data_IF_855981804880
#
_entry.id   IF_855981804880
#
_cell.length_a   1.000
_cell.length_b   1.000
_cell.length_c   1.000
_cell.angle_alpha   90.00
_cell.angle_beta   90.00
_cell.angle_gamma   90.00
#
_symmetry.space_group_name_H-M   'P 1'
#
loop_
_entity.id
_entity.type
_entity.pdbx_description
1 polymer ?
#
# COMPACT_ATOMS: atom_id res chain seq x y z
N UNK A 1 8.85 -17.14 0.59
CA UNK A 1 9.63 -16.16 0.01
C UNK A 1 10.84 -15.66 0.74
N UNK A 2 11.20 -16.92 1.06
CA UNK A 2 12.90 -17.54 1.06
C UNK A 2 13.37 -18.30 -0.35
N UNK A 3 14.00 -18.35 -0.65
CA UNK A 3 14.57 -19.39 -1.48
C UNK A 3 14.62 -20.95 -1.77
N UNK A 4 14.75 -20.97 -0.37
CA UNK A 4 14.33 -22.84 0.22
C UNK A 4 12.49 -23.10 0.10
N UNK A 5 12.13 -22.36 0.38
CA UNK A 5 10.43 -22.06 0.24
C UNK A 5 9.78 -23.38 -0.54
N UNK A 6 9.21 -24.28 -0.34
CA UNK A 6 8.34 -25.31 -1.02
C UNK A 6 6.83 -25.56 -0.95
N UNK A 7 6.15 -26.30 -1.67
CA UNK A 7 4.89 -26.41 -1.35
C UNK A 7 4.85 -28.19 -1.64
N UNK A 8 3.60 -28.55 -0.80
CA UNK A 8 3.66 -29.75 -1.05
C UNK A 8 1.90 -29.74 -1.25
N UNK A 9 1.68 -31.20 -2.42
CA UNK A 9 0.14 -31.29 -2.67
C UNK A 9 0.03 -32.89 -2.45
N UNK A 10 -0.72 -32.90 -1.13
CA UNK A 10 -1.43 -34.59 -1.12
C UNK A 10 -2.73 -34.73 -2.12
N UNK A 11 -2.71 -35.95 -2.96
CA UNK A 11 -3.59 -35.92 -3.90
C UNK A 11 -4.86 -36.73 -3.27
N UNK A 12 -4.56 -37.42 -2.32
CA UNK A 12 -5.73 -38.43 -1.74
C UNK A 12 -6.55 -37.84 -1.04
N UNK A 13 -6.28 -36.66 -0.38
CA UNK A 13 -7.02 -35.71 0.70
C UNK A 13 -7.28 -34.25 0.04
N UNK A 14 -6.59 -33.93 -0.83
CA UNK A 14 -6.62 -32.82 -2.10
C UNK A 14 -6.30 -31.87 -1.28
N UNK A 15 -5.24 -31.98 -0.09
CA UNK A 15 -4.64 -30.71 0.76
C UNK A 15 -3.26 -30.49 0.00
N UNK A 16 -3.74 -28.95 0.15
CA UNK A 16 -2.07 -27.64 -0.71
C UNK A 16 -1.45 -27.82 1.10
N UNK A 17 -0.26 -28.10 1.27
CA UNK A 17 0.80 -27.56 2.33
C UNK A 17 1.82 -26.34 1.98
N UNK A 18 1.15 -25.08 2.20
CA UNK A 18 2.06 -23.95 1.55
C UNK A 18 3.24 -22.87 2.03
N UNK A 19 3.31 -23.40 3.74
CA UNK A 19 3.99 -22.94 4.63
C UNK A 19 3.79 -21.19 4.46
N UNK A 20 4.41 -20.67 4.56
CA UNK A 20 4.42 -19.18 5.04
C UNK A 20 3.41 -18.54 3.84
N UNK A 21 3.15 -19.38 2.24
CA UNK A 21 2.23 -18.84 1.66
C UNK A 21 0.67 -18.75 2.06
N UNK A 22 -0.17 -18.04 1.02
CA UNK A 22 -1.44 -17.95 1.61
C UNK A 22 -1.95 -17.87 3.11
N UNK A 23 -1.11 -17.77 3.57
CA UNK A 23 -1.11 -17.72 5.28
C UNK A 23 -1.33 -16.36 5.94
N UNK A 24 -1.51 -16.34 7.44
CA UNK A 24 -1.68 -14.82 7.97
C UNK A 24 -1.07 -15.27 9.30
N UNK A 25 -1.05 -14.02 9.73
CA UNK A 25 -0.62 -13.67 11.91
C UNK A 25 -1.69 -13.56 12.57
N UNK A 26 -2.92 -14.72 12.65
CA UNK A 26 -3.83 -14.47 13.01
C UNK A 26 -4.05 -15.60 14.32
N UNK A 27 -3.88 -15.44 15.44
CA UNK A 27 -3.90 -15.97 16.67
C UNK A 27 -4.98 -16.64 16.95
N UNK A 28 -5.55 -17.86 16.94
CA UNK A 28 -7.17 -17.76 17.33
C UNK A 28 -7.21 -19.46 17.63
N UNK A 29 -8.61 -19.75 18.43
CA UNK A 29 -8.93 -20.95 18.71
C UNK A 29 -9.12 -21.72 18.01
N UNK A 30 -9.46 -21.74 16.85
CA UNK A 30 -10.19 -22.20 15.29
C UNK A 30 -8.43 -22.82 14.82
N UNK A 31 -8.95 -24.17 14.74
CA UNK A 31 -7.90 -24.81 13.52
C UNK A 31 -7.76 -24.54 12.39
N UNK A 32 -9.90 -24.31 12.10
CA UNK A 32 -9.88 -24.01 10.39
C UNK A 32 -10.00 -22.40 10.50
N UNK A 33 -10.35 -21.89 9.31
CA UNK A 33 -11.14 -20.64 8.86
C UNK A 33 -12.56 -20.88 8.89
N UNK A 34 -12.91 -19.66 9.89
CA UNK A 34 -14.47 -19.82 9.75
C UNK A 34 -15.29 -18.73 9.42
N UNK A 35 -14.84 -17.60 8.17
CA UNK A 35 -15.33 -16.67 7.27
C UNK A 35 -15.36 -15.27 8.43
N UNK A 36 -14.88 -15.62 9.64
CA UNK A 36 -14.94 -14.32 10.28
C UNK A 36 -14.20 -13.09 10.10
N UNK A 37 -15.26 -12.07 10.51
CA UNK A 37 -13.75 -10.42 10.74
C UNK A 37 -13.13 -11.09 11.13
N UNK A 38 -12.03 -10.39 9.86
CA UNK A 38 -10.58 -10.11 10.69
C UNK A 38 -9.87 -10.94 9.63
N UNK A 39 -10.09 -12.19 9.50
CA UNK A 39 -9.34 -13.01 8.95
C UNK A 39 -8.72 -12.60 7.54
N UNK A 40 -9.29 -11.85 6.19
CA UNK A 40 -9.23 -11.31 5.54
C UNK A 40 -7.94 -10.36 5.86
N UNK A 41 -8.40 -9.49 7.28
CA UNK A 41 -7.54 -8.39 7.37
C UNK A 41 -6.20 -9.03 7.55
N UNK A 42 -5.98 -9.68 8.46
CA UNK A 42 -4.92 -10.87 8.60
C UNK A 42 -3.94 -11.30 7.70
N UNK A 43 -4.78 -11.87 6.54
CA UNK A 43 -4.29 -12.38 5.57
C UNK A 43 -3.19 -11.55 4.73
N UNK A 44 -4.57 -10.24 4.63
CA UNK A 44 -3.87 -8.76 3.59
C UNK A 44 -2.75 -8.18 4.60
N UNK A 45 -2.52 -8.36 5.49
CA UNK A 45 -1.71 -7.54 6.33
C UNK A 45 -0.53 -8.46 6.04
N UNK A 46 -0.64 -9.84 6.37
CA UNK A 46 0.39 -10.82 5.75
C UNK A 46 1.35 -10.53 4.53
N UNK A 47 0.12 -10.35 3.51
CA UNK A 47 0.42 -10.43 2.57
C UNK A 47 1.48 -8.87 1.98
N UNK A 48 1.11 -7.81 2.77
CA UNK A 48 1.49 -5.96 2.57
C UNK A 48 2.82 -6.05 2.98
N UNK A 49 3.15 -6.73 3.81
CA UNK A 49 4.22 -6.90 5.23
C UNK A 49 5.17 -7.78 4.24
N UNK A 50 4.95 -8.75 4.01
CA UNK A 50 6.13 -9.97 3.16
C UNK A 50 6.14 -10.22 2.43
N UNK A 51 4.81 -10.33 1.61
CA UNK A 51 4.48 -11.18 0.01
C UNK A 51 4.55 -10.01 -0.91
N UNK A 52 4.21 -8.72 -0.67
CA UNK A 52 3.77 -7.80 -1.56
C UNK A 52 5.18 -7.53 -2.49
N UNK A 53 6.19 -7.49 -2.08
CA UNK A 53 7.73 -7.45 -3.07
C UNK A 53 7.99 -8.71 -4.25
N UNK A 54 7.14 -9.75 -3.74
CA UNK A 54 7.14 -11.14 -5.08
C UNK A 54 5.80 -11.36 -5.49
N UNK A 55 5.08 -9.96 -5.64
CA UNK A 55 4.50 -10.13 -6.35
C UNK A 55 3.97 -10.87 -7.95
N UNK A 56 5.41 -10.77 -8.37
CA UNK A 56 5.23 -11.90 -9.74
C UNK A 56 5.76 -12.90 -9.78
N UNK A 57 6.07 -12.97 -8.31
CA UNK A 57 6.83 -14.78 -8.11
C UNK A 57 5.14 -15.03 -8.08
N UNK A 58 4.51 -14.74 -6.98
CA UNK A 58 3.45 -15.09 -6.90
C UNK A 58 2.15 -15.39 -7.44
N UNK A 59 2.08 -14.46 -8.66
CA UNK A 59 1.71 -14.74 -9.95
C UNK A 59 2.05 -15.97 -10.85
N UNK A 60 2.92 -16.00 -10.82
CA UNK A 60 3.76 -17.49 -11.69
C UNK A 60 3.67 -18.38 -10.67
N UNK A 61 3.39 -19.04 -9.20
CA UNK A 61 3.27 -19.72 -8.33
C UNK A 61 1.63 -20.01 -8.28
N UNK A 62 1.21 -18.91 -7.99
CA UNK A 62 -0.82 -19.57 -8.41
C UNK A 62 -0.71 -20.07 -9.94
N UNK A 63 -0.02 -19.98 -10.73
CA UNK A 63 -0.44 -20.40 -11.97
C UNK A 63 -0.02 -21.82 -12.17
N UNK A 64 0.78 -22.27 -11.24
CA UNK A 64 1.09 -23.78 -10.89
C UNK A 64 0.53 -24.85 -10.32
N UNK A 65 -0.65 -23.70 -9.59
CA UNK A 65 -1.58 -24.68 -8.89
C UNK A 65 -2.84 -24.85 -9.61
N UNK A 66 -2.77 -24.17 -11.02
CA UNK A 66 -4.18 -24.78 -11.81
C UNK A 66 -3.74 -26.22 -12.52
N UNK A 67 -5.37 -26.83 -12.60
CA UNK A 67 -5.64 -28.08 -12.64
C UNK A 67 -5.46 -29.12 -11.47
N UNK A 68 -4.84 -28.42 -9.81
CA UNK A 68 -4.56 -28.97 -9.21
C UNK A 68 -6.20 -29.52 -8.57
N UNK A 69 -6.83 -30.39 -8.06
CA UNK A 69 -8.18 -30.70 -7.25
C UNK A 69 -7.97 -30.58 -5.80
N UNK A 70 -8.25 -28.99 -5.42
CA UNK A 70 -7.30 -28.44 -3.98
C UNK A 70 -9.01 -28.64 -3.03
N UNK A 71 -8.86 -29.04 -1.99
CA UNK A 71 -9.92 -29.13 -1.52
C UNK A 71 -9.88 -27.89 0.10
N UNK A 72 -8.43 -27.91 0.76
CA UNK A 72 -7.97 -27.37 1.56
C UNK A 72 -6.53 -26.71 1.35
N UNK A 73 -6.45 -25.65 1.82
CA UNK A 73 -5.03 -25.28 2.02
C UNK A 73 -4.71 -24.59 3.29
N UNK A 74 -3.39 -25.49 3.87
CA UNK A 74 -2.61 -25.53 4.70
C UNK A 74 -0.94 -24.85 5.61
N UNK A 75 -1.70 -23.71 5.65
CA UNK A 75 -0.32 -22.95 6.11
C UNK A 75 0.25 -23.02 7.29
N UNK A 76 1.56 -22.57 7.50
CA UNK A 76 2.15 -22.35 8.71
C UNK A 76 2.02 -21.66 9.33
N UNK A 77 1.28 -20.36 8.79
CA UNK A 77 0.44 -19.49 10.18
C UNK A 77 -0.68 -19.37 9.77
N UNK A 78 -1.37 -18.97 10.85
CA UNK A 78 -3.09 -19.19 10.74
C UNK A 78 -4.22 -20.23 10.66
N UNK A 79 -5.44 -19.87 10.65
CA UNK A 79 -5.83 -21.31 10.30
C UNK A 79 -6.51 -21.74 9.04
N UNK A 80 -6.33 -23.10 8.75
CA UNK A 80 -6.40 -24.17 7.58
C UNK A 80 -7.61 -23.48 6.82
N UNK A 81 -7.44 -23.39 5.80
CA UNK A 81 -8.55 -22.94 4.91
C UNK A 81 -9.06 -23.68 4.43
N UNK A 82 -10.21 -23.80 4.81
CA UNK A 82 -11.23 -25.37 3.72
C UNK A 82 -12.11 -24.85 2.53
N UNK A 83 -12.08 -23.05 2.11
CA UNK A 83 -12.31 -22.94 0.89
C UNK A 83 -10.78 -22.07 0.06
N UNK A 84 -10.12 -22.98 -0.02
CA UNK A 84 -8.81 -22.48 -1.21
C UNK A 84 -9.09 -21.09 -1.92
N UNK A 85 -10.16 -21.24 -2.61
CA UNK A 85 -10.56 -20.37 -3.56
C UNK A 85 -10.95 -19.01 -3.01
N UNK A 86 -11.14 -18.78 -1.88
CA UNK A 86 -10.83 -17.48 -0.99
C UNK A 86 -9.50 -17.16 -0.70
N UNK A 87 -9.18 -17.90 -0.41
CA UNK A 87 -7.83 -17.54 -0.44
C UNK A 87 -6.71 -17.19 -1.23
N UNK A 88 -6.86 -17.85 -2.41
CA UNK A 88 -6.30 -17.94 -3.38
C UNK A 88 -6.85 -16.53 -4.39
N UNK A 89 -7.91 -16.21 -4.20
CA UNK A 89 -8.40 -15.55 -5.15
C UNK A 89 -7.97 -14.35 -4.84
N UNK A 90 -7.86 -13.60 -3.14
CA UNK A 90 -7.09 -12.75 -2.30
C UNK A 90 -5.80 -12.07 -3.07
N UNK A 91 -5.50 -13.61 -2.60
CA UNK A 91 -3.65 -13.62 -3.73
C UNK A 91 -3.60 -12.95 -5.39
N UNK A 92 -4.46 -13.66 -5.73
CA UNK A 92 -4.41 -13.39 -6.86
C UNK A 92 -4.77 -11.71 -7.11
N UNK A 93 -6.13 -11.26 -6.64
CA UNK A 93 -6.84 -9.91 -6.48
C UNK A 93 -5.28 -8.76 -5.96
N UNK A 94 -4.70 -9.46 -4.73
CA UNK A 94 -3.62 -8.07 -4.21
C UNK A 94 -2.35 -8.43 -4.85
N UNK A 95 -1.87 -9.46 -5.54
CA UNK A 95 -0.21 -8.91 -6.80
C UNK A 95 -1.03 -8.89 -8.07
N UNK A 96 -1.89 -9.22 -8.47
CA UNK A 96 -2.62 -8.43 -9.86
C UNK A 96 -3.44 -8.26 -9.97
N UNK A 97 -4.45 -8.15 -9.33
CA UNK A 97 -6.10 -7.63 -9.99
C UNK A 97 -5.87 -6.26 -9.93
N UNK A 98 -7.12 -5.70 -10.40
CA UNK A 98 -7.12 -3.92 -10.57
C UNK A 98 -6.43 -3.02 -9.24
N UNK A 99 -5.94 -2.29 -9.30
CA UNK A 99 -5.49 -1.03 -8.79
C UNK A 99 -7.17 -0.42 -8.23
N UNK A 100 -7.11 0.04 -7.08
CA UNK A 100 -8.56 0.49 -6.31
C UNK A 100 -8.27 1.99 -7.26
N UNK A 101 -9.23 2.68 -7.23
CA UNK A 101 -9.29 4.20 -7.08
C UNK A 101 -9.29 4.79 -5.58
N UNK A 102 -7.99 5.11 -5.26
CA UNK A 102 -7.49 4.71 -4.08
C UNK A 102 -6.34 5.69 -3.60
N UNK A 103 -5.89 6.90 -3.05
CA UNK A 103 -4.89 7.19 -2.60
C UNK A 103 -4.39 6.95 -1.00
N UNK A 104 -3.22 6.01 -1.12
CA UNK A 104 -2.52 6.04 0.05
C UNK A 104 -1.69 7.26 0.20
N UNK A 105 -2.19 8.45 1.65
CA UNK A 105 -2.15 9.24 1.86
C UNK A 105 -1.14 9.27 3.59
N UNK A 106 0.18 9.05 3.88
CA UNK A 106 0.89 9.12 4.56
C UNK A 106 1.23 10.51 4.63
N UNK A 107 1.23 11.35 5.80
CA UNK A 107 1.95 12.82 6.40
C UNK A 107 2.11 12.24 7.92
N UNK A 108 3.24 13.61 7.73
CA UNK A 108 3.87 14.09 9.53
C UNK A 108 3.61 15.45 9.41
N UNK A 109 3.56 16.32 10.18
CA UNK A 109 3.29 17.50 10.52
C UNK A 109 3.65 18.08 12.06
N UNK A 110 4.73 19.88 12.35
CA UNK A 110 5.13 19.40 13.42
C UNK A 110 4.44 20.80 13.45
N UNK A 111 4.18 21.77 12.93
CA UNK A 111 3.75 23.44 13.17
C UNK A 111 1.99 23.31 12.32
N UNK A 112 1.54 21.90 11.73
CA UNK A 112 0.14 22.52 11.31
C UNK A 112 0.52 22.90 9.68
N UNK A 113 1.44 23.25 9.18
CA UNK A 113 1.30 23.31 7.51
C UNK A 113 0.90 22.21 6.68
N UNK A 114 1.95 21.46 6.94
CA UNK A 114 1.26 19.87 6.33
C UNK A 114 0.30 19.40 6.28
N UNK A 115 -0.56 19.78 7.64
CA UNK A 115 -1.90 19.36 7.64
C UNK A 115 -2.57 20.00 6.95
N UNK A 116 -2.49 20.75 6.81
CA UNK A 116 -3.60 21.81 6.08
C UNK A 116 -3.56 21.64 4.75
N UNK A 117 -2.22 21.66 4.21
CA UNK A 117 -2.22 21.11 2.94
C UNK A 117 -3.02 19.47 2.52
N UNK A 118 -2.54 18.41 3.39
CA UNK A 118 -2.89 17.53 3.58
C UNK A 118 -4.50 17.47 3.50
N UNK A 119 -5.49 18.00 4.45
CA UNK A 119 -6.73 18.14 4.48
C UNK A 119 -7.45 18.77 3.26
N UNK A 120 -6.96 19.80 2.93
CA UNK A 120 -7.15 20.46 1.78
C UNK A 120 -6.82 19.34 0.36
N UNK A 121 -5.84 18.40 0.58
CA UNK A 121 -5.75 17.61 -0.94
C UNK A 121 -6.79 16.82 -0.69
N UNK A 122 -7.34 16.00 0.62
CA UNK A 122 -8.18 15.11 0.85
C UNK A 122 -9.30 15.82 0.46
N UNK A 123 -9.68 16.82 0.65
CA UNK A 123 -11.67 17.55 0.32
C UNK A 123 -11.27 17.41 -1.16
N UNK A 124 -10.59 18.49 -2.44
CA UNK A 124 -10.31 17.88 -3.50
C UNK A 124 -10.28 16.77 -3.87
N UNK A 125 -9.59 15.75 -3.46
CA UNK A 125 -9.62 14.07 -3.95
C UNK A 125 -11.44 13.74 -3.53
N UNK A 126 -11.67 13.87 -2.77
CA UNK A 126 -13.25 13.04 -2.11
C UNK A 126 -14.16 13.63 -3.07
N UNK A 127 -14.05 15.27 -3.22
CA UNK A 127 -14.72 16.00 -4.27
C UNK A 127 -14.64 15.61 -5.84
N UNK A 128 -14.08 14.73 -6.35
CA UNK A 128 -13.52 14.16 -7.52
C UNK A 128 -13.83 12.63 -7.17
N UNK A 129 -14.66 12.10 -6.14
CA UNK A 129 -14.85 11.02 -5.88
C UNK A 129 -13.70 9.94 -6.55
N UNK A 130 -12.24 10.44 -5.37
CA UNK A 130 -11.27 9.84 -5.46
C UNK A 130 -11.29 9.06 -3.85
N UNK A 131 -11.25 7.95 -3.50
CA UNK A 131 -10.74 7.93 -2.12
C UNK A 131 -9.62 8.00 -1.55
N UNK A 132 -9.21 8.19 0.14
CA UNK A 132 -8.42 8.64 0.40
C UNK A 132 -8.58 7.94 1.57
N UNK A 133 -7.57 7.29 1.65
CA UNK A 133 -6.51 6.63 3.12
C UNK A 133 -5.53 7.62 3.45
N UNK A 134 -5.54 8.09 4.83
CA UNK A 134 -4.97 9.00 5.33
C UNK A 134 -4.36 8.79 6.14
N UNK A 135 -2.87 8.88 6.61
CA UNK A 135 -2.27 8.04 7.50
C UNK A 135 -1.17 9.68 8.49
N UNK A 136 -1.69 9.49 9.77
CA UNK A 136 -0.54 10.63 10.49
C UNK A 136 0.18 9.30 11.36
N UNK A 137 1.82 9.75 10.40
CA UNK A 137 3.03 9.20 10.50
C UNK A 137 3.10 8.73 12.09
N UNK A 138 2.68 9.86 13.14
CA UNK A 138 3.34 9.97 14.51
C UNK A 138 2.07 9.19 15.35
N UNK A 139 1.26 8.28 14.74
CA UNK A 139 0.00 7.72 15.45
C UNK A 139 -0.28 6.53 14.72
N UNK A 140 0.23 6.59 13.79
CA UNK A 140 -0.11 5.47 12.21
C UNK A 140 0.57 3.79 12.38
N UNK A 141 -0.40 2.77 12.59
CA UNK A 141 0.42 1.79 12.10
C UNK A 141 0.96 1.44 11.33
N UNK A 142 2.12 1.01 10.80
CA UNK A 142 3.07 0.39 9.87
C UNK A 142 2.21 -0.46 8.95
N UNK A 143 2.01 -1.47 9.24
CA UNK A 143 0.71 -2.63 8.57
C UNK A 143 -0.47 -2.23 7.71
N UNK A 144 -1.47 -1.33 8.49
CA UNK A 144 -2.07 -0.42 8.31
C UNK A 144 -1.80 0.16 6.96
N UNK A 145 -0.97 1.36 6.92
CA UNK A 145 -0.30 1.70 5.96
C UNK A 145 0.23 0.57 4.63
N UNK A 146 1.03 -0.47 5.03
CA UNK A 146 0.95 -1.68 4.16
C UNK A 146 0.52 -2.09 3.45
N UNK A 147 -0.92 -2.36 3.92
CA UNK A 147 -2.57 -2.60 3.43
C UNK A 147 -2.57 -1.86 2.75
N UNK A 148 -2.53 -0.32 3.21
CA UNK A 148 -3.18 0.52 2.44
C UNK A 148 -2.61 0.46 0.54
N UNK A 149 -1.38 0.35 0.78
CA UNK A 149 -0.50 0.39 -0.45
C UNK A 149 -0.73 -0.68 -1.49
N UNK A 150 -0.93 -1.97 -0.73
CA UNK A 150 -1.40 -3.53 -1.71
C UNK A 150 -2.73 -2.57 -2.91
N UNK A 151 -3.73 -2.19 -2.74
CA UNK A 151 -4.19 -1.42 -4.18
C UNK A 151 -4.06 0.12 -4.34
N UNK A 152 -4.26 0.60 -3.82
CA UNK A 152 -3.84 1.99 -3.75
C UNK A 152 -2.90 2.28 -5.17
N UNK A 153 -3.88 3.27 -6.03
CA UNK A 153 -2.89 3.48 -7.51
C UNK A 153 -2.29 4.70 -7.42
N UNK A 154 -2.12 5.28 -6.34
CA UNK A 154 -1.50 6.51 -6.05
C UNK A 154 -0.88 6.49 -4.24
N UNK A 155 0.33 7.46 -4.46
CA UNK A 155 0.78 7.62 -3.17
C UNK A 155 1.07 8.93 -3.15
N UNK A 156 0.65 9.55 -1.97
CA UNK A 156 1.14 10.85 -1.17
C UNK A 156 1.31 11.01 -0.17
N UNK A 157 2.97 11.18 -0.36
CA UNK A 157 3.88 11.72 0.53
C UNK A 157 3.73 12.85 1.51
N UNK A 158 3.33 13.41 2.51
CA UNK A 158 3.19 14.71 3.24
C UNK A 158 4.03 14.95 4.35
N UNK A 159 4.78 15.58 4.02
CA UNK A 159 6.41 15.82 5.00
C UNK A 159 6.28 17.67 5.14
N UNK A 160 7.25 17.85 6.49
CA UNK A 160 7.72 19.28 6.53
C UNK A 160 9.00 18.74 6.36
N UNK A 161 10.18 20.13 5.93
CA UNK A 161 11.62 19.98 6.17
C UNK A 161 11.90 20.12 7.44
N UNK A 162 12.95 19.19 7.92
CA UNK A 162 13.91 19.12 8.89
C UNK A 162 15.13 19.11 8.78
N UNK A 163 15.77 19.87 9.68
CA UNK A 163 17.22 20.00 9.61
C UNK A 163 17.69 19.81 8.28
N UNK A 164 16.81 20.62 7.57
CA UNK A 164 17.08 20.96 5.25
C UNK A 164 16.94 19.46 4.89
N UNK A 165 16.66 18.61 5.51
CA UNK A 165 15.93 17.58 4.86
C UNK A 165 14.77 17.28 5.08
N UNK A 166 14.34 15.72 4.70
CA UNK A 166 12.94 14.95 4.59
C UNK A 166 12.65 14.90 6.41
N UNK A 167 11.24 15.24 6.99
CA UNK A 167 10.53 14.40 8.59
C UNK A 167 11.63 13.11 8.34
N UNK A 168 12.26 12.46 9.12
CA UNK A 168 12.71 11.27 9.58
C UNK A 168 11.32 9.92 9.60
N UNK A 169 10.44 10.41 10.07
CA UNK A 169 9.14 9.47 9.98
C UNK A 169 8.73 9.71 7.76
N UNK A 170 8.81 10.70 7.56
CA UNK A 170 8.44 10.21 6.17
C UNK A 170 9.51 9.51 5.20
N UNK A 171 10.63 10.15 5.65
CA UNK A 171 11.84 8.87 5.16
C UNK A 171 11.37 8.02 5.44
N UNK A 172 11.26 7.51 6.30
CA UNK A 172 10.90 6.23 7.09
C UNK A 172 10.04 5.47 6.07
N UNK A 173 9.18 5.87 5.46
CA UNK A 173 7.96 5.38 5.06
C UNK A 173 7.75 5.44 3.39
N UNK A 174 9.26 5.98 3.10
CA UNK A 174 9.55 6.41 1.59
C UNK A 174 10.28 5.12 1.46
N UNK A 175 11.01 5.03 2.46
CA UNK A 175 12.34 3.76 2.45
C UNK A 175 10.77 2.33 2.18
N UNK A 176 10.14 2.28 2.95
CA UNK A 176 9.02 1.17 3.59
C UNK A 176 8.23 1.29 1.94
N UNK A 177 7.49 1.99 1.57
CA UNK A 177 7.00 1.99 0.51
C UNK A 177 7.94 1.32 -1.02
N UNK A 178 9.19 1.73 -0.97
CA UNK A 178 10.56 1.19 -1.63
C UNK A 178 11.05 0.06 -1.73
N UNK A 179 10.79 -0.49 -0.14
CA UNK A 179 11.34 -2.61 -0.02
C UNK A 179 10.10 -2.95 -0.60
N UNK A 180 8.93 -2.45 -0.18
CA UNK A 180 7.29 -3.17 -0.28
C UNK A 180 7.56 -3.43 -2.30
N UNK A 181 7.35 -2.44 -2.52
CA UNK A 181 7.29 -2.20 -4.40
C UNK A 181 5.75 -2.21 -4.54
N UNK A 182 4.92 -1.56 -4.10
CA UNK A 182 3.77 -1.55 -4.20
C UNK A 182 3.51 -1.40 -5.73
N UNK A 183 2.44 -2.15 -6.52
CA UNK A 183 2.17 -1.60 -8.09
C UNK A 183 1.62 -0.45 -8.23
N UNK A 184 1.32 0.66 -7.37
CA UNK A 184 0.56 1.86 -7.43
C UNK A 184 1.69 2.24 -8.57
N UNK A 185 0.26 3.41 -9.03
CA UNK A 185 1.22 3.97 -10.72
C UNK A 185 1.39 5.39 -10.74
N UNK A 186 1.04 5.91 -9.68
CA UNK A 186 1.50 7.60 -9.36
C UNK A 186 2.16 7.77 -7.81
N UNK A 187 2.54 8.68 -8.01
CA UNK A 187 3.65 9.49 -6.50
C UNK A 187 3.67 10.63 -6.40
N UNK A 188 3.57 11.25 -5.33
CA UNK A 188 3.57 12.84 -5.27
C UNK A 188 4.24 13.15 -3.63
N UNK A 189 4.37 14.22 -3.45
CA UNK A 189 5.11 14.70 -2.46
C UNK A 189 4.44 15.83 -1.96
N UNK A 190 3.60 16.05 -0.90
CA UNK A 190 3.66 17.20 -0.50
C UNK A 190 4.39 17.88 0.84
N UNK A 191 5.52 19.02 0.68
CA UNK A 191 5.99 19.37 1.68
C UNK A 191 5.90 20.81 1.80
N UNK A 192 5.93 21.24 3.16
CA UNK A 192 5.63 22.58 3.76
C UNK A 192 7.28 22.97 4.63
N UNK A 193 7.80 23.92 4.17
CA UNK A 193 9.11 24.30 4.36
C UNK A 193 9.06 25.74 4.99
N UNK A 194 10.24 26.02 5.80
CA UNK A 194 10.55 27.79 6.50
C UNK A 194 11.57 28.55 5.71
N UNK A 195 12.61 27.65 5.62
CA UNK A 195 13.96 28.24 4.35
C UNK A 195 14.61 27.24 4.21
N UNK A 196 14.95 27.02 3.00
CA UNK A 196 16.25 26.04 2.06
C UNK A 196 15.15 24.48 2.71
N UNK A 197 16.06 23.89 2.20
CA UNK A 197 15.81 22.54 2.42
C UNK A 197 15.50 21.37 1.29
N UNK A 198 16.20 19.92 1.04
CA UNK A 198 15.93 19.02 -0.08
C UNK A 198 14.67 17.88 -0.01
N UNK A 199 13.99 17.72 0.77
CA UNK A 199 13.14 17.18 1.81
C UNK A 199 12.60 16.16 0.49
N UNK A 200 12.07 17.23 -0.91
CA UNK A 200 11.27 16.80 -1.54
C UNK A 200 12.17 15.88 -2.19
N UNK A 201 13.41 16.12 -2.73
CA UNK A 201 14.62 15.40 -3.39
C UNK A 201 14.76 13.96 -2.42
N UNK A 202 15.36 14.45 -1.39
CA UNK A 202 15.62 13.30 -0.51
C UNK A 202 14.13 12.17 -0.41
N UNK A 203 13.00 12.52 -0.41
CA UNK A 203 11.85 11.53 -0.44
C UNK A 203 11.77 10.96 -1.83
N UNK A 204 11.80 11.73 -2.93
CA UNK A 204 11.75 11.15 -4.14
C UNK A 204 13.33 10.19 -4.67
N UNK A 205 14.63 10.63 -3.72
CA UNK A 205 15.44 9.75 -4.41
C UNK A 205 15.45 8.40 -3.03
N UNK A 206 14.62 8.58 -2.38
CA UNK A 206 14.25 6.72 -1.18
C UNK A 206 13.26 6.30 -1.98
N UNK A 207 12.68 6.53 -3.03
CA UNK A 207 11.79 5.78 -3.66
C UNK A 207 11.78 5.39 -4.97
N UNK A 208 12.82 5.39 -5.32
CA UNK A 208 14.07 5.00 -7.04
C UNK A 208 13.20 3.50 -7.43
N UNK A 209 12.93 2.72 -6.40
CA UNK A 209 12.77 0.97 -7.43
C UNK A 209 11.27 1.09 -7.43
N UNK A 210 10.75 2.08 -7.42
CA UNK A 210 9.00 2.43 -7.48
C UNK A 210 8.82 2.78 -9.42
N UNK A 211 8.10 1.50 -9.60
CA UNK A 211 7.67 1.72 -10.85
C UNK A 211 6.52 2.84 -11.50
N UNK A 212 6.39 4.04 -10.54
CA UNK A 212 5.58 5.31 -10.73
C UNK A 212 5.52 5.82 -11.38
N UNK A 213 5.09 6.90 -11.57
CA UNK A 213 4.97 7.90 -12.71
C UNK A 213 5.34 9.10 -11.52
N UNK A 214 5.92 9.71 -11.49
CA UNK A 214 5.92 11.05 -10.52
C UNK A 214 5.60 12.40 -10.37
N UNK A 215 4.01 12.74 -9.92
CA UNK A 215 3.21 13.77 -10.15
C UNK A 215 4.03 14.88 -9.41
N UNK A 216 3.81 16.10 -9.85
CA UNK A 216 4.69 17.44 -9.67
C UNK A 216 4.36 17.31 -7.89
N UNK A 217 5.52 17.75 -7.35
CA UNK A 217 5.25 17.66 -6.00
C UNK A 217 4.67 19.05 -5.72
N UNK A 218 3.39 19.36 -4.46
CA UNK A 218 3.21 20.85 -4.09
C UNK A 218 4.41 21.23 -2.96
N UNK A 219 4.78 22.32 -3.09
CA UNK A 219 5.74 23.12 -2.21
C UNK A 219 5.16 24.15 -1.24
N UNK A 220 5.37 24.41 -0.09
CA UNK A 220 4.46 25.58 0.19
C UNK A 220 5.64 25.73 1.48
N UNK A 221 5.94 27.38 1.17
CA UNK A 221 6.68 28.20 2.50
C UNK A 221 5.89 28.48 3.61
N UNK A 222 6.05 28.25 4.79
CA UNK A 222 5.27 28.26 5.74
C UNK A 222 3.56 28.07 6.10
N UNK A 223 2.86 29.28 6.50
CA UNK A 223 1.60 28.28 6.12
C UNK A 223 0.43 28.26 4.81
N UNK A 224 0.13 27.60 4.00
CA UNK A 224 -0.59 27.78 2.98
C UNK A 224 -1.27 28.59 2.53
N UNK A 225 -0.99 29.36 1.53
CA UNK A 225 -1.94 30.39 0.84
C UNK A 225 -2.90 30.36 -0.20
N UNK A 226 -3.26 30.91 -0.89
CA UNK A 226 -4.14 30.61 -2.18
C UNK A 226 -3.25 30.15 -3.14
N UNK A 227 -1.98 30.44 -3.60
CA UNK A 227 -1.41 29.81 -4.77
C UNK A 227 -0.85 28.45 -4.21
N UNK A 228 -0.92 28.32 -3.23
CA UNK A 228 -0.48 26.74 -2.43
C UNK A 228 -1.52 25.89 -2.84
N UNK A 229 -3.17 25.88 -2.41
CA UNK A 229 -4.07 25.55 -2.66
C UNK A 229 -4.44 25.31 -3.95
N UNK A 230 -4.12 26.39 -4.52
CA UNK A 230 -4.81 26.00 -6.59
C UNK A 230 -3.36 24.56 -6.96
N UNK A 231 -2.63 24.59 -6.26
CA UNK A 231 -1.14 23.60 -6.64
C UNK A 231 -1.93 22.55 -5.87
N UNK A 232 -2.57 22.65 -4.66
CA UNK A 232 -3.15 21.23 -4.46
C UNK A 232 -4.26 20.95 -5.47
N UNK A 233 -5.25 21.89 -5.28
CA UNK A 233 -6.29 21.09 -6.84
C UNK A 233 -5.67 20.75 -7.77
N UNK A 234 -5.12 21.52 -8.25
CA UNK A 234 -4.17 21.16 -9.72
C UNK A 234 -3.64 19.83 -9.90
N UNK A 235 -2.74 19.07 -8.67
CA UNK A 235 -2.54 17.93 -7.86
C UNK A 235 -4.06 16.97 -8.04
N UNK A 236 -5.15 17.61 -7.20
CA UNK A 236 -5.95 16.78 -7.14
C UNK A 236 -6.87 16.13 -9.12
N UNK A 237 -7.04 17.31 -9.61
CA UNK A 237 -7.04 17.17 -10.87
C UNK A 237 -6.42 16.59 -11.49
N UNK A 238 -5.28 16.43 -11.37
CA UNK A 238 -4.24 15.25 -11.99
C UNK A 238 -4.29 13.80 -11.72
N UNK A 239 -4.67 13.79 -10.35
CA UNK A 239 -4.93 12.26 -9.75
C UNK A 239 -6.09 11.74 -10.19
N UNK A 240 -7.32 12.92 -10.14
CA UNK A 240 -8.61 11.56 -10.70
C UNK A 240 -8.19 11.96 -12.63
N UNK A 241 -8.03 12.50 -12.80
CA UNK A 241 -7.39 12.33 -14.49
C UNK A 241 -6.85 11.16 -14.48
N UNK A 242 -5.84 10.69 -14.14
CA UNK A 242 -5.03 9.75 -14.17
C UNK A 242 -5.41 8.82 -14.06
N UNK A 243 -6.66 8.56 -12.75
CA UNK A 243 -7.34 7.46 -12.30
C UNK A 243 -8.49 6.95 -13.05
N UNK A 244 -8.74 8.10 -13.76
CA UNK A 244 -9.75 7.60 -14.75
C UNK A 244 -9.39 7.30 -16.35
N UNK A 245 -7.84 7.59 -16.46
CA UNK A 245 -7.18 6.57 -17.65
C UNK A 245 -6.83 5.46 -17.53
N UNK A 246 -6.46 5.55 -16.12
CA UNK A 246 -6.44 3.82 -15.46
C UNK A 246 -7.97 2.95 -15.63
N UNK A 247 -9.30 3.30 -16.03
CA UNK A 247 -10.47 2.85 -15.56
C UNK A 247 -10.90 2.56 -14.32
N UNK A 248 -10.04 3.15 -13.36
CA UNK A 248 -10.86 3.19 -11.85
C UNK A 248 -11.65 4.09 -11.43
N UNK A 249 -12.53 4.93 -12.48
CA UNK A 249 -13.13 5.65 -11.97
C UNK A 249 -14.48 5.80 -13.01
#
# INVERSE_FOLDING_TARGET
>A
HWPETMLTYLPEDRILFTCDFLGSHLATSELYSTGRPGEREAAKRYFAEIMMPFSNLIVKNLDKLDGLQIEMVAPSHGPVVSNPSYIIDCYREWSAGPMRNKVCLPFVSMHGSTRVMVDALVAALVSRGVAVERFELTASDLGHIAMSLVDAATVVIGAPTVLGGAHPAAAHIALLANALRPRTKFVSVLCSYSWGGRAVEQISGLIGNLRAEALEPVVCKGLPRSQDLQAIERLADQIAQKHRELGLM
#
